data_IF_327268601255
#
_entry.id   IF_327268601255
#
_cell.length_a   1.000
_cell.length_b   1.000
_cell.length_c   1.000
_cell.angle_alpha   90.00
_cell.angle_beta   90.00
_cell.angle_gamma   90.00
#
_symmetry.space_group_name_H-M   'P 1'
#
loop_
_entity.id
_entity.type
_entity.pdbx_description
1 polymer ?
#
# COMPACT_ATOMS: atom_id res chain seq x y z
N UNK A 1 4.00 11.47 -10.08
CA UNK A 1 4.92 11.09 -10.47
C UNK A 1 5.08 10.20 -11.33
N UNK A 2 6.28 10.30 -12.77
CA UNK A 2 6.43 9.27 -13.45
C UNK A 2 6.74 8.12 -12.42
N UNK A 3 7.01 7.05 -13.09
CA UNK A 3 7.13 5.73 -12.84
C UNK A 3 7.63 4.28 -13.50
N UNK A 4 8.67 3.35 -13.18
CA UNK A 4 8.96 2.48 -14.09
C UNK A 4 7.83 1.44 -14.52
N UNK A 5 8.05 0.75 -15.00
CA UNK A 5 7.00 -0.44 -15.26
C UNK A 5 6.59 -1.48 -13.95
N UNK A 6 8.11 -1.31 -13.35
CA UNK A 6 8.24 -2.37 -12.16
C UNK A 6 7.67 -1.47 -10.63
N UNK A 7 6.94 -0.34 -10.54
CA UNK A 7 6.64 1.10 -10.18
C UNK A 7 7.74 1.73 -8.99
N UNK A 8 8.72 2.03 -9.56
CA UNK A 8 9.88 3.06 -8.86
C UNK A 8 10.06 4.23 -9.55
N UNK A 9 10.08 5.38 -8.62
CA UNK A 9 9.78 6.58 -9.18
C UNK A 9 11.43 6.96 -10.23
N UNK A 10 11.18 7.50 -10.99
CA UNK A 10 11.87 7.70 -12.20
C UNK A 10 12.66 9.14 -11.42
N UNK A 11 13.62 9.41 -12.02
CA UNK A 11 14.60 10.84 -11.75
C UNK A 11 14.32 12.11 -12.41
N UNK A 12 13.72 11.98 -13.54
CA UNK A 12 13.06 12.99 -14.37
C UNK A 12 11.46 13.43 -13.86
N UNK A 13 11.14 13.13 -12.50
CA UNK A 13 10.47 13.47 -11.56
C UNK A 13 10.75 14.78 -10.60
N UNK A 14 11.48 15.09 -10.73
CA UNK A 14 12.11 16.52 -9.62
C UNK A 14 11.90 17.67 -10.57
N UNK A 15 11.26 18.24 -10.61
CA UNK A 15 10.66 19.72 -11.06
C UNK A 15 10.33 20.47 -10.22
N UNK A 16 10.02 20.68 -8.88
CA UNK A 16 9.35 21.28 -7.63
C UNK A 16 10.51 21.62 -6.95
N UNK A 17 9.96 22.56 -5.63
CA UNK A 17 10.19 22.24 -4.57
C UNK A 17 9.88 22.11 -3.07
N UNK A 18 9.11 21.04 -3.61
CA UNK A 18 8.57 20.27 -2.83
C UNK A 18 7.72 19.00 -3.23
N UNK A 19 7.96 18.03 -2.26
CA UNK A 19 7.49 16.25 -3.47
C UNK A 19 6.82 16.04 -1.94
N UNK A 20 6.13 15.18 -2.68
CA UNK A 20 5.48 14.72 -1.34
C UNK A 20 4.98 12.88 -2.07
N UNK A 21 5.57 12.10 -1.51
CA UNK A 21 5.76 10.29 -2.24
C UNK A 21 5.71 9.36 -1.35
N UNK A 22 4.81 8.61 -1.74
CA UNK A 22 4.43 7.40 -1.04
C UNK A 22 5.66 6.60 -0.76
N UNK A 23 5.92 5.82 0.67
CA UNK A 23 7.54 5.10 1.11
C UNK A 23 6.77 4.04 0.63
N UNK A 24 5.62 3.00 0.79
CA UNK A 24 4.92 1.89 0.33
C UNK A 24 3.82 1.87 0.05
N UNK A 25 3.66 1.63 -1.89
CA UNK A 25 2.84 1.86 -2.35
C UNK A 25 1.60 0.66 -1.86
N UNK A 26 0.49 1.76 -1.51
CA UNK A 26 -0.54 0.56 -0.50
C UNK A 26 -1.44 -0.30 -2.07
N UNK A 27 -1.16 -0.05 -3.06
CA UNK A 27 -1.63 -1.11 -3.88
C UNK A 27 -0.87 -1.93 -4.61
N UNK A 28 0.56 -2.09 -4.97
CA UNK A 28 1.10 -3.20 -5.57
C UNK A 28 2.62 -3.21 -4.84
N UNK A 29 2.34 -3.13 -3.36
CA UNK A 29 3.44 -3.38 -2.43
C UNK A 29 4.74 -2.35 -3.01
N UNK A 30 4.81 -2.07 -3.43
CA UNK A 30 6.51 -1.18 -4.18
C UNK A 30 6.84 -0.69 -2.52
N UNK A 31 8.22 -0.22 -2.79
CA UNK A 31 8.95 0.23 -1.64
C UNK A 31 9.79 1.62 -2.31
N UNK A 32 9.94 2.84 -2.33
CA UNK A 32 10.66 3.93 -2.57
C UNK A 32 11.70 4.10 -1.43
N UNK A 33 13.17 4.18 -2.70
CA UNK A 33 14.11 4.48 -1.42
C UNK A 33 14.39 6.32 -0.81
N UNK A 34 13.01 5.92 -0.06
CA UNK A 34 12.78 7.63 0.66
C UNK A 34 13.91 8.35 0.79
N UNK A 35 14.88 7.55 1.81
CA UNK A 35 16.47 8.14 1.97
C UNK A 35 17.02 8.70 0.67
N UNK A 36 17.29 7.86 -0.23
CA UNK A 36 17.72 8.19 -1.58
C UNK A 36 17.36 9.69 -2.03
N UNK A 37 16.32 9.93 -2.00
CA UNK A 37 15.09 10.75 -2.51
C UNK A 37 15.29 11.98 -1.97
N UNK A 38 15.15 11.78 -0.64
CA UNK A 38 15.43 13.19 0.24
C UNK A 38 16.83 13.56 -0.02
N UNK A 39 18.07 13.32 -0.27
CA UNK A 39 19.46 13.58 -0.17
C UNK A 39 19.54 14.66 -1.43
N UNK A 40 18.60 13.81 -2.93
CA UNK A 40 18.90 14.69 -4.09
C UNK A 40 18.21 15.90 -3.87
N UNK A 41 16.72 16.06 -3.42
CA UNK A 41 15.98 16.68 -2.79
C UNK A 41 16.26 17.97 -2.37
N UNK A 42 16.81 17.72 -1.32
CA UNK A 42 17.71 18.50 -0.76
C UNK A 42 19.10 19.41 -1.13
N UNK A 43 19.83 18.26 -2.44
CA UNK A 43 20.80 19.30 -3.10
C UNK A 43 20.16 20.66 -3.51
N UNK A 44 19.27 20.81 -3.91
CA UNK A 44 18.30 21.98 -4.65
C UNK A 44 16.82 22.87 -3.24
N UNK A 45 17.51 22.56 -2.24
CA UNK A 45 16.55 22.99 -0.95
C UNK A 45 15.43 22.72 -0.86
N UNK A 46 15.06 21.52 -1.78
CA UNK A 46 13.50 21.38 -1.37
C UNK A 46 12.91 20.86 -0.52
N UNK A 47 12.07 20.69 -0.40
CA UNK A 47 11.22 19.96 0.86
C UNK A 47 10.68 18.03 0.68
N UNK A 48 10.72 17.12 1.33
CA UNK A 48 10.12 16.10 1.47
C UNK A 48 9.21 15.39 2.07
N UNK A 49 7.68 15.38 1.36
CA UNK A 49 6.91 14.59 2.58
C UNK A 49 6.49 13.37 2.40
N UNK A 50 6.58 12.64 3.41
CA UNK A 50 6.69 10.80 2.72
C UNK A 50 5.42 10.57 3.74
N UNK A 51 4.59 9.67 2.32
CA UNK A 51 4.05 9.02 3.43
C UNK A 51 4.01 7.46 3.62
N UNK A 52 4.33 7.20 4.86
CA UNK A 52 4.78 5.96 5.95
C UNK A 52 3.77 5.03 6.26
N UNK A 53 2.32 5.15 6.24
CA UNK A 53 1.29 4.53 6.70
C UNK A 53 0.94 2.80 6.25
N UNK A 54 1.67 2.50 4.70
CA UNK A 54 1.79 1.12 4.73
C UNK A 54 2.98 0.21 4.99
N UNK A 55 3.94 1.14 5.51
CA UNK A 55 5.56 0.71 5.47
C UNK A 55 5.48 0.15 6.94
N UNK A 56 5.09 1.51 7.88
CA UNK A 56 5.24 1.37 9.23
C UNK A 56 5.33 0.24 10.22
N UNK A 57 6.18 -0.18 10.94
CA UNK A 57 6.08 -1.32 11.59
C UNK A 57 6.12 -2.85 11.16
N UNK A 58 6.51 -2.83 9.68
CA UNK A 58 7.21 -3.52 8.90
C UNK A 58 8.49 -3.57 8.47
N UNK A 59 9.12 -2.49 8.30
CA UNK A 59 10.10 -2.06 7.51
C UNK A 59 10.92 -1.40 8.19
N UNK A 60 12.14 -0.91 8.38
CA UNK A 60 12.80 0.62 9.22
C UNK A 60 12.13 1.45 8.42
N UNK A 61 12.01 2.29 9.59
CA UNK A 61 11.50 4.05 8.75
C UNK A 61 12.24 4.43 8.29
N UNK A 62 12.09 5.17 7.03
CA UNK A 62 13.07 5.87 6.37
C UNK A 62 13.22 7.26 7.63
N UNK A 63 14.20 7.87 7.57
CA UNK A 63 15.14 9.05 7.88
C UNK A 63 15.00 10.28 7.30
N UNK A 64 15.34 10.32 5.84
CA UNK A 64 15.21 11.32 5.23
C UNK A 64 14.32 12.37 4.81
N UNK A 65 12.90 12.22 4.98
CA UNK A 65 11.76 13.13 4.96
C UNK A 65 11.97 14.57 5.95
N UNK A 66 11.49 15.44 5.42
CA UNK A 66 10.85 16.76 6.53
C UNK A 66 9.38 16.49 7.13
N UNK A 67 9.00 15.97 6.01
CA UNK A 67 7.55 15.51 6.83
C UNK A 67 7.14 14.39 6.58
N UNK A 68 6.25 13.74 7.70
CA UNK A 68 4.95 12.18 7.28
C UNK A 68 4.12 12.05 7.71
N UNK A 69 3.33 11.75 7.08
CA UNK A 69 1.84 11.31 6.95
C UNK A 69 1.98 9.75 7.75
N UNK A 70 1.37 9.17 8.27
CA UNK A 70 0.68 8.17 8.75
C UNK A 70 -0.96 7.85 8.55
N UNK A 71 -1.61 7.15 8.42
CA UNK A 71 -2.93 6.60 8.58
C UNK A 71 -3.30 5.02 9.56
N UNK A 72 -3.34 5.53 10.83
CA UNK A 72 -3.49 4.03 11.71
C UNK A 72 -4.10 3.08 11.57
N UNK A 73 -5.14 3.31 10.74
CA UNK A 73 -5.82 1.93 9.94
C UNK A 73 -5.04 1.45 9.29
N UNK A 74 -4.30 1.84 8.50
CA UNK A 74 -2.97 0.84 8.16
C UNK A 74 -2.40 -0.10 8.32
N UNK A 75 -2.72 0.11 9.92
CA UNK A 75 -1.93 -1.38 10.93
C UNK A 75 -3.05 -1.34 12.21
N UNK A 76 -3.88 -1.13 11.22
CA UNK A 76 -5.12 -1.65 12.65
C UNK A 76 -5.28 -0.71 13.71
N UNK A 77 -4.62 0.30 13.68
CA UNK A 77 -5.26 1.25 14.71
C UNK A 77 -6.48 1.95 14.42
N UNK A 78 -7.16 3.09 15.25
CA UNK A 78 -8.34 3.46 15.36
C UNK A 78 -8.45 4.84 13.62
N UNK A 79 -9.07 5.31 13.53
CA UNK A 79 -9.30 6.62 12.40
C UNK A 79 -8.57 7.54 13.24
N UNK A 80 -7.01 7.57 13.02
CA UNK A 80 -6.63 8.75 13.49
C UNK A 80 -5.17 9.08 12.10
N UNK A 81 -5.13 10.19 11.89
CA UNK A 81 -4.19 10.28 10.78
C UNK A 81 -3.20 11.00 11.83
N UNK A 82 -1.84 10.69 11.54
CA UNK A 82 -0.66 11.73 12.36
C UNK A 82 0.20 12.12 11.44
N UNK A 83 0.25 13.54 11.81
CA UNK A 83 1.50 14.41 11.06
C UNK A 83 2.62 15.13 11.63
N UNK A 84 4.16 13.80 11.03
CA UNK A 84 5.22 14.37 12.17
C UNK A 84 6.07 15.00 11.20
N UNK A 85 6.29 15.78 11.91
CA UNK A 85 7.54 17.01 11.34
C UNK A 85 8.48 16.94 11.77
N UNK A 86 9.81 17.12 11.27
CA UNK A 86 11.66 17.60 12.05
C UNK A 86 11.13 18.81 12.62
N UNK A 87 12.12 18.97 13.52
CA UNK A 87 12.27 20.52 14.53
C UNK A 87 12.82 21.55 13.39
N UNK A 88 13.47 21.23 12.11
CA UNK A 88 13.99 22.01 11.40
C UNK A 88 13.02 22.07 9.69
N UNK A 89 12.04 21.88 10.20
CA UNK A 89 11.30 21.78 8.74
C UNK A 89 10.50 23.04 9.11
N UNK A 90 10.84 24.02 7.62
CA UNK A 90 10.14 25.90 7.74
C UNK A 90 8.16 25.22 7.54
N UNK A 91 7.67 25.11 8.54
CA UNK A 91 5.85 24.65 8.45
C UNK A 91 5.01 26.00 9.33
N UNK A 92 4.32 26.35 8.91
CA UNK A 92 3.41 26.88 9.48
C UNK A 92 2.09 26.23 8.87
N UNK A 93 1.10 25.75 10.31
CA UNK A 93 -0.36 25.32 10.08
C UNK A 93 -1.20 25.92 9.10
N UNK A 94 -1.83 25.61 8.11
CA UNK A 94 -2.84 25.67 7.41
C UNK A 94 -3.89 26.03 7.38
N UNK A 95 -4.55 25.72 8.65
CA UNK A 95 -5.64 25.61 9.20
C UNK A 95 -5.80 26.85 10.41
N UNK A 96 -7.00 27.08 10.07
CA UNK A 96 -7.26 28.25 10.69
C UNK A 96 -6.89 28.44 12.61
N UNK A 97 -6.25 29.14 13.34
CA UNK A 97 -5.87 28.69 14.37
C UNK A 97 -7.23 29.54 14.81
N UNK A 98 -7.89 28.43 16.32
CA UNK A 98 -8.88 29.20 17.04
C UNK A 98 -7.68 29.79 18.04
N UNK A 99 -6.27 30.05 18.46
CA UNK A 99 -5.70 30.73 19.33
C UNK A 99 -4.00 30.41 19.58
N UNK A 100 -2.95 30.96 19.51
CA UNK A 100 -1.98 31.03 19.36
C UNK A 100 -0.98 29.70 20.56
N UNK A 101 -1.96 29.69 21.37
CA UNK A 101 -2.07 28.84 23.06
C UNK A 101 -3.07 27.41 22.56
N UNK A 102 -3.87 27.32 21.74
CA UNK A 102 -4.66 26.38 21.46
C UNK A 102 -4.53 25.92 19.94
N UNK A 103 -3.12 26.14 19.50
CA UNK A 103 -2.83 25.50 17.95
C UNK A 103 -2.55 24.30 18.00
N UNK A 104 -2.76 23.19 19.10
CA UNK A 104 -3.08 21.97 19.30
C UNK A 104 -4.21 21.41 18.42
N UNK A 105 -3.67 20.20 17.82
CA UNK A 105 -5.07 19.63 17.12
C UNK A 105 -5.41 18.89 18.39
N UNK A 106 -6.70 19.53 18.62
CA UNK A 106 -7.23 18.89 19.76
C UNK A 106 -7.61 17.40 19.49
N UNK A 107 -6.88 16.40 19.83
CA UNK A 107 -6.90 15.02 19.40
C UNK A 107 -6.86 14.22 20.75
N UNK A 108 -8.35 13.30 21.04
CA UNK A 108 -8.57 12.86 22.20
C UNK A 108 -7.41 11.44 22.38
N UNK A 109 -6.89 12.04 23.27
CA UNK A 109 -5.35 11.52 23.73
C UNK A 109 -5.54 9.88 23.84
N UNK A 110 -7.06 9.22 24.13
CA UNK A 110 -7.46 7.66 24.06
C UNK A 110 -6.99 7.07 22.42
N UNK A 111 -7.12 8.12 21.30
CA UNK A 111 -6.91 7.95 20.17
C UNK A 111 -5.46 7.18 19.83
N UNK A 112 -4.97 8.37 20.41
CA UNK A 112 -3.17 8.15 20.43
C UNK A 112 -2.51 7.15 21.23
N UNK A 113 -2.75 6.74 22.37
CA UNK A 113 -2.94 5.48 22.97
C UNK A 113 -3.08 4.54 22.57
N UNK A 114 -4.38 4.23 21.61
CA UNK A 114 -4.79 2.92 20.81
C UNK A 114 -4.05 2.73 19.46
N UNK A 115 -3.75 4.07 18.94
CA UNK A 115 -2.67 4.05 17.40
C UNK A 115 -1.51 3.41 18.12
N UNK A 116 -0.79 3.80 19.35
CA UNK A 116 0.87 3.35 19.64
C UNK A 116 0.50 1.53 19.94
N UNK A 117 -0.77 1.26 21.03
CA UNK A 117 -1.23 0.23 20.76
C UNK A 117 -1.15 -0.79 19.80
N UNK A 118 -1.57 -0.68 18.46
CA UNK A 118 -2.11 -0.83 17.94
C UNK A 118 -0.64 -1.41 16.83
N UNK A 119 0.05 -0.30 16.40
CA UNK A 119 1.61 -0.63 15.55
C UNK A 119 2.36 -1.57 16.62
N UNK A 120 2.38 -1.50 17.74
CA UNK A 120 3.12 -2.25 18.32
C UNK A 120 2.81 -4.16 18.37
N UNK A 121 1.52 -4.17 18.31
CA UNK A 121 1.33 -5.25 18.50
C UNK A 121 1.21 -5.63 16.54
N UNK A 122 0.93 -5.24 15.59
CA UNK A 122 1.46 -5.24 14.17
C UNK A 122 2.85 -5.61 14.28
N UNK A 123 3.63 -4.60 14.70
CA UNK A 123 4.85 -4.84 14.38
C UNK A 123 5.40 -6.06 15.10
N UNK A 124 5.58 -6.47 15.94
CA UNK A 124 5.48 -7.77 16.65
C UNK A 124 4.88 -8.60 15.66
N UNK A 125 3.42 -8.63 15.32
CA UNK A 125 3.15 -10.23 14.79
C UNK A 125 3.48 -10.09 13.03
N UNK A 126 3.67 -8.73 12.55
CA UNK A 126 4.47 -8.35 11.19
C UNK A 126 6.06 -9.01 11.26
N UNK A 127 6.71 -9.10 12.43
CA UNK A 127 8.22 -9.62 12.55
C UNK A 127 8.03 -11.09 12.54
N UNK A 128 7.25 -11.72 13.60
CA UNK A 128 7.32 -13.21 13.66
C UNK A 128 6.70 -13.77 12.47
N UNK A 129 5.68 -12.86 11.28
CA UNK A 129 5.15 -13.75 10.09
C UNK A 129 5.82 -13.30 9.51
N UNK A 130 6.48 -12.45 9.27
CA UNK A 130 6.93 -12.07 7.39
C UNK A 130 7.02 -13.40 6.96
N UNK A 131 8.49 -14.28 7.32
CA UNK A 131 8.43 -15.33 6.15
C UNK A 131 7.63 -16.09 5.55
N UNK A 132 6.35 -16.38 6.32
CA UNK A 132 5.16 -17.03 5.45
C UNK A 132 4.58 -16.39 4.94
N UNK A 133 4.35 -14.95 5.30
CA UNK A 133 3.52 -14.21 4.26
C UNK A 133 4.62 -13.77 2.72
N UNK A 134 5.62 -13.84 3.06
CA UNK A 134 6.73 -13.79 1.78
C UNK A 134 6.94 -15.00 1.13
N UNK A 135 6.95 -16.13 1.76
CA UNK A 135 6.33 -17.69 1.04
C UNK A 135 5.03 -17.68 0.38
N UNK A 136 4.33 -17.08 1.02
CA UNK A 136 2.91 -16.75 0.01
C UNK A 136 2.89 -15.83 -0.98
N UNK A 137 3.76 -15.15 -0.75
CA UNK A 137 3.88 -14.03 -2.06
C UNK A 137 4.33 -14.52 -3.02
N UNK A 138 5.62 -15.12 -2.97
CA UNK A 138 6.52 -15.77 -4.31
C UNK A 138 5.59 -17.05 -4.64
N UNK A 139 4.64 -17.97 -4.22
CA UNK A 139 3.97 -18.90 -4.20
C UNK A 139 2.77 -18.76 -5.25
N UNK A 140 1.88 -17.73 -4.70
CA UNK A 140 0.63 -16.74 -5.46
C UNK A 140 1.32 -16.19 -6.78
N UNK A 141 2.81 -15.47 -6.66
CA UNK A 141 3.78 -15.14 -8.16
C UNK A 141 3.63 -16.35 -8.98
N UNK A 142 4.14 -17.51 -8.30
CA UNK A 142 4.48 -18.11 -9.13
C UNK A 142 3.03 -19.48 -9.54
N UNK A 143 1.51 -19.56 -8.84
CA UNK A 143 0.68 -20.21 -9.54
C UNK A 143 0.15 -19.37 -10.64
N UNK A 144 0.31 -17.70 -9.97
CA UNK A 144 -0.21 -16.75 -11.41
C UNK A 144 0.62 -16.72 -12.27
N UNK A 145 1.68 -17.14 -12.76
CA UNK A 145 2.84 -17.10 -13.68
C UNK A 145 2.35 -18.83 -14.27
N UNK A 146 1.67 -19.48 -13.80
CA UNK A 146 1.22 -20.78 -14.46
C UNK A 146 -0.72 -20.71 -14.92
N UNK A 147 -0.73 -19.64 -14.63
CA UNK A 147 -2.42 -19.94 -15.12
C UNK A 147 -2.01 -18.43 -16.49
N UNK A 148 -2.69 -18.65 -17.57
CA UNK A 148 -2.80 -18.06 -18.54
C UNK A 148 -3.82 -16.80 -18.30
N UNK A 149 -2.80 -15.43 -18.98
CA UNK A 149 -3.32 -14.55 -19.00
C UNK A 149 -3.37 -13.60 -17.45
N UNK A 150 -2.69 -13.60 -16.70
CA UNK A 150 -2.39 -13.00 -15.39
C UNK A 150 -1.19 -12.44 -15.76
N UNK A 151 -1.88 -11.10 -14.70
CA UNK A 151 -0.56 -9.82 -15.08
C UNK A 151 0.01 -9.83 -13.29
N UNK A 152 1.07 -10.00 -12.38
CA UNK A 152 0.98 -9.37 -11.08
C UNK A 152 2.24 -8.29 -11.50
N UNK A 153 1.29 -7.39 -10.59
CA UNK A 153 1.50 -5.75 -10.61
C UNK A 153 2.80 -5.89 -9.74
N UNK A 154 3.70 -4.77 -9.37
CA UNK A 154 4.79 -4.69 -8.56
C UNK A 154 5.71 -5.46 -8.33
N UNK A 155 7.06 -4.77 -7.76
CA UNK A 155 8.20 -5.49 -7.40
C UNK A 155 8.13 -6.85 -7.01
N UNK A 156 8.60 -7.55 -6.81
CA UNK A 156 8.94 -8.92 -6.15
C UNK A 156 9.58 -8.74 -4.70
N UNK A 157 10.56 -7.84 -5.44
CA UNK A 157 11.42 -7.46 -3.74
C UNK A 157 10.20 -6.22 -2.70
N UNK A 158 9.35 -6.01 -3.94
CA UNK A 158 8.27 -5.17 -2.42
C UNK A 158 7.86 -5.74 -1.40
N UNK A 159 6.76 -5.02 -0.12
CA UNK A 159 6.11 -5.54 0.68
C UNK A 159 5.48 -7.00 0.92
N UNK A 160 5.61 -8.00 1.48
CA UNK A 160 5.09 -8.81 0.74
C UNK A 160 3.72 -9.22 1.00
N UNK A 161 3.19 -8.52 1.69
CA UNK A 161 1.67 -8.48 2.39
C UNK A 161 0.86 -7.81 1.50
N UNK A 162 0.99 -6.80 0.24
CA UNK A 162 0.40 -6.54 -0.63
C UNK A 162 0.70 -7.24 -2.21
N UNK A 163 -0.53 -7.04 -2.48
CA UNK A 163 0.29 -7.89 -3.87
C UNK A 163 -1.79 -7.70 -4.64
N UNK A 164 -1.27 -6.92 -6.12
CA UNK A 164 -2.54 -7.27 -7.26
C UNK A 164 -1.98 -7.82 -7.98
N UNK A 165 -2.83 -8.33 -8.50
CA UNK A 165 -2.99 -9.23 -10.17
C UNK A 165 -4.42 -8.76 -10.89
N UNK A 166 -3.79 -9.13 -12.26
CA UNK A 166 -4.89 -8.73 -12.83
C UNK A 166 -5.23 -9.78 -14.02
N UNK A 167 -6.50 -10.23 -14.40
CA UNK A 167 -6.99 -11.42 -15.13
C UNK A 167 -7.22 -10.86 -16.28
N UNK A 168 -6.74 -10.93 -17.74
CA UNK A 168 -7.54 -10.94 -18.70
C UNK A 168 -8.66 -11.87 -19.24
N UNK A 169 -9.95 -11.26 -19.83
CA UNK A 169 -10.88 -11.90 -20.09
C UNK A 169 -12.01 -11.85 -18.59
N UNK A 170 -11.55 -11.34 -17.70
CA UNK A 170 -12.88 -11.47 -16.42
C UNK A 170 -12.99 -9.77 -16.15
N UNK A 171 -13.84 -10.37 -15.63
CA UNK A 171 -14.52 -8.90 -15.17
C UNK A 171 -13.54 -8.63 -13.62
N UNK A 172 -13.22 -7.38 -12.83
CA UNK A 172 -13.06 -7.34 -11.52
C UNK A 172 -14.06 -7.47 -10.59
N UNK A 173 -15.57 -7.27 -10.29
CA UNK A 173 -16.49 -7.84 -9.98
C UNK A 173 -16.66 -9.02 -9.60
N UNK A 174 -17.02 -9.50 -10.95
CA UNK A 174 -17.31 -11.34 -11.23
C UNK A 174 -15.73 -11.86 -10.18
N UNK A 175 -14.33 -11.70 -10.08
CA UNK A 175 -13.89 -12.28 -9.56
C UNK A 175 -13.83 -11.73 -7.96
N UNK A 176 -14.12 -10.56 -7.79
CA UNK A 176 -14.84 -10.37 -6.05
C UNK A 176 -15.62 -11.47 -5.43
N UNK A 177 -16.68 -11.14 -6.46
CA UNK A 177 -17.83 -12.29 -6.10
C UNK A 177 -17.63 -13.58 -6.04
N UNK A 178 -17.01 -14.43 -6.96
CA UNK A 178 -16.48 -15.70 -6.91
C UNK A 178 -15.51 -15.89 -5.62
N UNK A 179 -14.30 -14.87 -5.71
CA UNK A 179 -13.75 -14.84 -4.41
C UNK A 179 -14.67 -15.34 -2.77
N UNK A 180 -15.41 -14.48 -2.65
CA UNK A 180 -16.28 -14.20 -1.78
C UNK A 180 -17.21 -15.61 -1.67
N UNK A 181 -17.53 -16.11 -2.74
CA UNK A 181 -18.29 -17.48 -2.27
C UNK A 181 -17.33 -18.32 -1.74
N UNK A 182 -15.96 -18.29 -1.82
CA UNK A 182 -15.05 -19.27 -1.14
C UNK A 182 -14.40 -19.05 0.03
N UNK A 183 -15.22 -17.66 0.52
CA UNK A 183 -14.81 -16.94 1.70
C UNK A 183 -13.96 -16.01 1.80
N UNK A 184 -13.73 -15.91 1.17
CA UNK A 184 -12.15 -14.86 0.72
C UNK A 184 -12.80 -13.49 0.36
N UNK A 185 -12.47 -12.24 1.28
CA UNK A 185 -12.18 -10.73 0.73
C UNK A 185 -10.80 -10.31 0.37
N UNK A 186 -11.71 -9.71 -0.91
CA UNK A 186 -10.49 -9.29 -1.82
C UNK A 186 -11.17 -7.65 -2.06
N UNK A 187 -10.05 -7.12 -2.36
CA UNK A 187 -10.35 -5.91 -2.88
C UNK A 187 -9.97 -5.96 -4.45
N UNK A 188 -11.02 -5.11 -5.76
CA UNK A 188 -10.92 -4.51 -6.88
C UNK A 188 -10.85 -3.21 -6.68
N UNK A 189 -10.07 -2.52 -7.64
CA UNK A 189 -9.99 -0.95 -8.03
C UNK A 189 -10.73 -0.80 -9.04
N UNK A 190 -11.60 -1.72 -9.94
CA UNK A 190 -12.59 -1.59 -10.24
C UNK A 190 -13.96 -1.50 -9.79
N UNK A 191 -14.04 -2.31 -8.55
CA UNK A 191 -15.41 -2.85 -8.01
C UNK A 191 -15.85 -1.88 -6.75
N UNK A 192 -14.43 -1.12 -5.95
CA UNK A 192 -14.96 -0.96 -4.44
C UNK A 192 -14.88 1.08 -4.41
N UNK A 193 -14.51 1.09 -5.25
CA UNK A 193 -13.77 2.69 -4.96
C UNK A 193 -14.50 4.03 -6.20
N UNK A 194 -15.46 3.66 -6.98
CA UNK A 194 -15.39 4.27 -8.31
C UNK A 194 -16.84 4.30 -8.47
N UNK A 195 -17.58 5.79 -7.96
CA UNK A 195 -18.95 6.27 -8.96
C UNK A 195 -19.02 6.67 -10.09
N UNK A 196 -17.34 6.76 -10.42
CA UNK A 196 -17.10 6.64 -11.89
C UNK A 196 -16.22 5.13 -12.21
N UNK A 197 -16.31 4.57 -13.29
CA UNK A 197 -15.64 3.31 -13.75
C UNK A 197 -13.93 3.86 -14.38
N UNK A 198 -13.07 4.39 -13.37
CA UNK A 198 -12.07 4.75 -13.58
C UNK A 198 -11.41 3.97 -13.36
N UNK A 199 -9.79 3.07 -14.19
CA UNK A 199 -9.05 2.34 -13.62
C UNK A 199 -8.01 2.75 -13.03
N UNK A 200 -7.62 1.98 -12.51
CA UNK A 200 -6.70 2.12 -11.45
C UNK A 200 -4.95 2.80 -11.83
N UNK A 201 -5.22 4.54 -11.04
CA UNK A 201 -3.98 5.36 -11.33
C UNK A 201 -2.74 4.82 -11.51
N UNK A 202 -2.40 3.64 -10.49
CA UNK A 202 -1.13 2.97 -10.23
C UNK A 202 -0.72 1.71 -11.27
N UNK A 203 -1.73 0.88 -11.58
CA UNK A 203 -1.80 -0.16 -12.58
C UNK A 203 -1.62 0.99 -13.95
N UNK A 204 -2.47 1.53 -14.26
CA UNK A 204 -2.39 2.92 -15.62
C UNK A 204 -0.51 3.32 -15.50
N UNK A 205 -0.04 3.91 -14.51
CA UNK A 205 1.63 4.73 -14.55
C UNK A 205 2.21 3.41 -14.30
N UNK A 206 2.28 2.52 -13.91
CA UNK A 206 3.01 1.22 -14.26
C UNK A 206 2.94 0.40 -15.73
N UNK A 207 2.06 0.66 -16.17
CA UNK A 207 1.53 0.57 -17.84
C UNK A 207 1.48 -1.05 -17.62
N UNK A 208 0.45 -1.28 -16.81
CA UNK A 208 0.10 -2.87 -16.01
C UNK A 208 -1.65 -3.04 -16.67
N UNK A 209 -1.44 -4.03 -16.73
CA UNK A 209 -3.07 -4.43 -17.06
C UNK A 209 -4.35 -3.75 -15.58
N UNK A 210 -5.31 -3.25 -16.32
CA UNK A 210 -6.02 -2.35 -15.18
C UNK A 210 -7.72 -3.09 -15.18
N UNK A 211 -7.73 -3.74 -16.26
CA UNK A 211 -8.89 -4.77 -16.10
C UNK A 211 -8.81 -6.16 -15.29
N UNK A 212 -10.22 -6.75 -14.74
CA UNK A 212 -9.82 -7.92 -13.66
C UNK A 212 -8.75 -7.72 -13.04
N UNK A 213 -8.86 -6.59 -11.84
CA UNK A 213 -7.70 -6.63 -11.00
C UNK A 213 -8.12 -7.07 -10.13
N UNK A 214 -7.13 -7.38 -8.94
CA UNK A 214 -7.13 -8.45 -7.49
C UNK A 214 -6.25 -7.89 -6.99
N UNK A 215 -6.81 -7.12 -5.83
CA UNK A 215 -5.89 -6.72 -4.76
C UNK A 215 -5.88 -7.29 -3.47
N UNK A 216 -4.95 -8.10 -3.25
CA UNK A 216 -4.76 -8.31 -1.77
C UNK A 216 -3.86 -7.62 -0.75
N UNK A 217 -4.50 -7.57 0.36
CA UNK A 217 -3.76 -7.03 1.80
C UNK A 217 -4.18 -8.00 2.52
N UNK A 218 -2.99 -8.71 3.04
CA UNK A 218 -2.73 -9.73 3.45
C UNK A 218 -2.42 -9.63 5.30
N UNK A 219 -3.60 -9.62 6.05
CA UNK A 219 -2.77 -10.10 7.52
C UNK A 219 -1.58 -10.76 7.89
N UNK A 220 -0.68 -10.14 8.80
CA UNK A 220 0.03 -10.90 9.09
C UNK A 220 -0.18 -12.08 9.98
N UNK A 221 -1.25 -12.25 10.67
CA UNK A 221 -1.73 -13.36 11.08
C UNK A 221 -2.42 -14.52 10.50
N UNK A 222 -2.85 -14.07 9.24
CA UNK A 222 -3.41 -15.04 8.57
C UNK A 222 -2.89 -16.45 8.42
N UNK A 223 -4.00 -16.83 9.02
CA UNK A 223 -3.37 -19.31 9.21
C UNK A 223 -3.09 -19.50 7.98
N UNK A 224 -1.79 -20.13 7.73
CA UNK A 224 -1.15 -20.92 6.74
C UNK A 224 -1.97 -21.99 5.74
N UNK A 225 -3.11 -22.32 6.42
CA UNK A 225 -4.51 -23.43 5.82
C UNK A 225 -5.02 -22.71 4.76
N UNK A 226 -5.36 -20.95 5.01
CA UNK A 226 -6.29 -20.14 4.44
C UNK A 226 -5.32 -19.98 3.45
N UNK A 227 -4.03 -19.27 3.62
CA UNK A 227 -3.03 -18.92 2.50
C UNK A 227 -2.81 -20.27 1.45
N UNK A 228 -3.11 -21.35 1.65
CA UNK A 228 -2.93 -22.36 0.88
C UNK A 228 -3.56 -22.59 0.13
N UNK A 229 -4.92 -22.40 1.09
CA UNK A 229 -6.43 -22.48 0.04
C UNK A 229 -6.89 -21.84 -0.81
N UNK A 230 -6.07 -20.42 -0.53
CA UNK A 230 -6.19 -19.59 -1.88
C UNK A 230 -5.78 -20.08 -3.04
N UNK A 231 -4.36 -20.22 -2.28
CA UNK A 231 -3.10 -21.04 -3.81
C UNK A 231 -4.15 -21.62 -4.93
N UNK A 232 -5.15 -22.98 -3.82
CA UNK A 232 -5.78 -23.84 -4.61
C UNK A 232 -6.72 -23.53 -5.13
N UNK A 233 -8.01 -22.60 -4.88
CA UNK A 233 -8.76 -22.32 -5.49
C UNK A 233 -8.82 -20.82 -6.33
N UNK A 234 -7.80 -20.26 -6.36
CA UNK A 234 -7.27 -19.37 -7.41
C UNK A 234 -7.32 -19.82 -9.29
N UNK A 235 -6.84 -20.65 -9.45
CA UNK A 235 -7.16 -21.31 -10.91
C UNK A 235 -8.54 -21.17 -11.23
N UNK A 236 -9.17 -22.24 -10.00
CA UNK A 236 -10.49 -22.45 -10.70
C UNK A 236 -11.18 -21.53 -10.72
N UNK A 237 -11.06 -20.44 -9.83
CA UNK A 237 -11.86 -18.85 -9.70
C UNK A 237 -11.83 -18.68 -11.19
N UNK A 238 -10.40 -18.37 -11.46
CA UNK A 238 -10.08 -17.72 -12.54
C UNK A 238 -10.53 -18.42 -13.86
N UNK A 239 -10.41 -20.00 -14.20
CA UNK A 239 -11.20 -20.28 -15.13
C UNK A 239 -12.87 -19.95 -15.27
N UNK A 240 -13.41 -20.68 -14.16
CA UNK A 240 -14.79 -20.35 -13.85
C UNK A 240 -15.51 -18.80 -14.20
N UNK A 241 -14.56 -17.81 -14.23
CA UNK A 241 -15.18 -16.95 -14.63
C UNK A 241 -15.56 -16.25 -15.51
N UNK A 242 -13.80 -17.22 -16.82
CA UNK A 242 -13.85 -16.68 -17.82
C UNK A 242 -14.81 -17.11 -18.82
N UNK A 243 -15.44 -18.42 -18.22
CA UNK A 243 -16.52 -19.36 -19.38
C UNK A 243 -18.02 -18.65 -18.88
N UNK A 244 -18.00 -17.67 -17.91
CA UNK A 244 -19.28 -16.52 -18.10
C UNK A 244 -19.28 -15.94 -18.96
#
# INVERSE_FOLDING_TARGET
MPVSPSGHLLESAIKANTYSLGWVNGEIGNIQEIDAWAARIHQSQGLLHSDLSYGLGVLPAPTGWDLASIDARAFGGPTLGILALKSRTRWSDPLPTLSPRYGQLHVEERLVVEAAAALRTYESVAKQNFERISTFNRDLRATCANVAHIDVAGDPAGIPHIITFSVLYAQGEELVRAFAKEGFVVASGSACMSTNLEPSHVLVATGRLTHGNVRLVIPYDEPADSLARFLDVLPRIVEGVRQT
#
